data_IF_342525489247
#
_entry.id   IF_342525489247
#
_cell.length_a   1.000
_cell.length_b   1.000
_cell.length_c   1.000
_cell.angle_alpha   90.00
_cell.angle_beta   90.00
_cell.angle_gamma   90.00
#
_symmetry.space_group_name_H-M   'P 1'
#
loop_
_entity.id
_entity.type
_entity.pdbx_description
1 polymer ?
#
# COMPACT_ATOMS: atom_id res chain seq x y z
N UNK A 1 5.48 -11.06 -38.83
CA UNK A 1 3.97 -10.76 -38.56
C UNK A 1 4.11 -10.98 -37.37
N UNK A 2 4.50 -10.02 -36.30
CA UNK A 2 4.44 -10.16 -34.77
C UNK A 2 3.49 -8.92 -33.78
N UNK A 3 3.23 -9.71 -32.97
CA UNK A 3 2.02 -9.22 -32.45
C UNK A 3 0.93 -8.13 -32.70
N UNK A 4 -0.56 -8.88 -31.66
CA UNK A 4 -0.97 -8.43 -32.00
C UNK A 4 -2.38 -8.94 -30.72
N UNK A 5 -1.60 -9.29 -29.95
CA UNK A 5 -2.89 -9.80 -28.35
C UNK A 5 -2.02 -9.60 -27.60
N UNK A 6 -2.36 -7.97 -27.15
CA UNK A 6 -2.26 -7.70 -25.66
C UNK A 6 -3.43 -8.27 -25.01
N UNK A 7 -2.97 -9.30 -24.30
CA UNK A 7 -3.74 -10.16 -23.52
C UNK A 7 -5.06 -8.97 -22.63
N UNK A 8 -6.42 -9.18 -22.81
CA UNK A 8 -7.29 -8.81 -22.11
C UNK A 8 -6.94 -8.63 -20.71
N UNK A 9 -6.35 -9.17 -19.93
CA UNK A 9 -5.48 -9.41 -18.64
C UNK A 9 -4.91 -8.45 -18.29
N UNK A 10 -3.87 -7.75 -19.05
CA UNK A 10 -2.86 -6.78 -19.47
C UNK A 10 -3.68 -4.84 -19.43
N UNK A 11 -5.00 -5.22 -21.03
CA UNK A 11 -5.52 -4.13 -20.70
C UNK A 11 -6.11 -3.55 -19.69
N UNK A 12 -6.94 -5.07 -18.99
CA UNK A 12 -7.89 -4.33 -17.64
C UNK A 12 -6.90 -3.69 -16.58
N UNK A 13 -5.99 -4.48 -16.12
CA UNK A 13 -4.85 -4.07 -15.45
C UNK A 13 -4.17 -2.73 -15.96
N UNK A 14 -4.06 -2.41 -16.91
CA UNK A 14 -3.62 -1.00 -17.18
C UNK A 14 -4.58 -0.12 -17.28
N UNK A 15 -5.70 -0.61 -17.32
CA UNK A 15 -7.25 0.12 -17.14
C UNK A 15 -7.17 0.58 -15.68
N UNK A 16 -7.05 -0.22 -15.01
CA UNK A 16 -7.32 -0.08 -13.48
C UNK A 16 -6.54 0.62 -13.14
N UNK A 17 -5.34 0.72 -13.95
CA UNK A 17 -4.07 1.47 -13.12
C UNK A 17 -3.97 2.92 -13.59
N UNK A 18 -5.03 3.45 -14.75
CA UNK A 18 -5.17 4.61 -15.05
C UNK A 18 -6.20 5.40 -14.33
N UNK A 19 -7.45 4.39 -13.84
CA UNK A 19 -8.51 4.97 -13.48
C UNK A 19 -8.05 5.22 -11.49
N UNK A 20 -7.16 4.63 -11.22
CA UNK A 20 -6.51 4.86 -9.84
C UNK A 20 -5.68 6.00 -9.74
N UNK A 21 -4.87 6.88 -10.73
CA UNK A 21 -4.28 7.24 -10.76
C UNK A 21 -5.07 8.89 -11.29
N UNK A 22 -6.17 8.68 -11.47
CA UNK A 22 -7.24 9.87 -12.03
C UNK A 22 -7.83 10.03 -10.61
N UNK A 23 -8.31 9.06 -9.76
CA UNK A 23 -9.31 9.40 -8.69
C UNK A 23 -8.14 9.94 -7.50
N UNK A 24 -7.00 9.84 -7.40
CA UNK A 24 -6.01 10.17 -6.58
C UNK A 24 -5.17 11.65 -6.64
N UNK A 25 -5.47 11.80 -8.11
CA UNK A 25 -5.23 13.24 -8.61
C UNK A 25 -6.67 14.25 -8.25
N UNK A 26 -7.72 13.89 -8.27
CA UNK A 26 -8.77 14.52 -7.66
C UNK A 26 -9.13 14.96 -6.81
N UNK A 27 -8.25 14.12 -5.53
CA UNK A 27 -8.33 14.22 -4.22
C UNK A 27 -7.75 15.28 -3.65
N UNK A 28 -6.36 15.00 -4.15
CA UNK A 28 -5.42 16.31 -3.83
C UNK A 28 -5.80 17.77 -4.51
N UNK A 29 -6.55 17.59 -5.54
CA UNK A 29 -7.05 19.05 -5.99
C UNK A 29 -8.43 19.38 -5.27
N UNK A 30 -8.95 18.44 -4.76
CA UNK A 30 -10.05 19.03 -3.99
C UNK A 30 -9.61 19.42 -2.57
N UNK A 31 -8.68 18.41 -1.89
CA UNK A 31 -8.36 19.01 -0.40
C UNK A 31 -7.55 20.07 -0.24
N UNK A 32 -6.79 20.78 -1.97
CA UNK A 32 -5.76 21.70 -2.11
C UNK A 32 -7.05 22.90 -2.36
N UNK A 33 -7.69 23.05 -2.67
CA UNK A 33 -8.94 23.51 -2.89
C UNK A 33 -10.11 24.08 -1.56
N UNK A 34 -10.76 22.93 -0.77
CA UNK A 34 -11.37 22.49 -0.12
C UNK A 34 -11.24 22.41 1.57
N UNK A 35 -9.94 22.14 1.48
CA UNK A 35 -9.56 21.63 2.85
C UNK A 35 -10.48 21.10 3.81
N UNK A 36 -10.78 19.76 2.87
CA UNK A 36 -11.87 18.73 3.55
C UNK A 36 -11.20 17.66 4.15
N UNK A 37 -11.46 17.40 5.33
CA UNK A 37 -10.74 16.69 6.07
C UNK A 37 -10.88 14.89 5.59
N UNK A 38 -11.76 15.04 4.56
CA UNK A 38 -12.26 13.74 3.65
C UNK A 38 -11.32 12.86 3.13
N UNK A 39 -10.90 14.27 2.19
CA UNK A 39 -9.76 14.16 0.97
C UNK A 39 -8.14 14.50 1.93
N UNK A 40 -8.03 14.61 3.09
CA UNK A 40 -6.95 14.33 3.68
C UNK A 40 -6.74 13.40 4.32
N UNK A 41 -8.03 12.46 4.89
CA UNK A 41 -7.70 11.18 5.69
C UNK A 41 -7.20 10.22 4.31
N UNK A 42 -8.47 10.18 3.16
CA UNK A 42 -8.00 9.38 1.87
C UNK A 42 -6.26 9.49 1.83
N UNK A 43 -5.95 10.68 1.73
CA UNK A 43 -4.91 11.05 1.29
C UNK A 43 -3.36 10.42 2.48
N UNK A 44 -3.29 10.22 3.73
CA UNK A 44 -3.11 9.84 4.74
C UNK A 44 -3.19 8.20 4.84
N UNK A 45 -4.17 7.71 4.74
CA UNK A 45 -4.40 6.31 4.92
C UNK A 45 -3.55 5.58 3.37
N UNK A 46 -3.48 6.22 2.29
CA UNK A 46 -2.50 5.83 1.09
C UNK A 46 -1.15 5.97 1.49
N UNK A 47 -1.16 6.84 1.85
CA UNK A 47 0.97 6.90 2.52
C UNK A 47 1.00 6.35 3.61
N UNK A 48 0.06 5.70 4.54
CA UNK A 48 0.77 4.85 5.17
C UNK A 48 0.39 3.34 4.95
N UNK A 49 -0.08 2.70 4.01
CA UNK A 49 -0.17 1.80 3.32
C UNK A 49 1.15 1.62 2.37
N UNK A 50 1.47 2.82 1.67
CA UNK A 50 2.95 3.11 0.65
C UNK A 50 4.03 2.89 1.70
N UNK A 51 3.98 3.38 2.91
CA UNK A 51 5.15 3.25 3.62
C UNK A 51 5.34 1.76 4.27
N UNK A 52 4.19 1.07 4.75
CA UNK A 52 4.20 -0.53 5.18
C UNK A 52 4.62 -0.67 4.06
N UNK A 53 4.45 -0.60 2.57
CA UNK A 53 4.73 -1.67 1.51
C UNK A 53 6.30 -1.28 1.47
N UNK A 54 6.91 -0.40 1.43
CA UNK A 54 8.46 0.30 1.48
C UNK A 54 8.88 -0.89 2.29
N UNK A 55 8.41 -0.72 3.68
CA UNK A 55 9.35 -1.57 4.65
C UNK A 55 9.72 -2.75 4.81
N UNK A 56 8.41 -3.41 3.86
CA UNK A 56 8.31 -4.91 3.64
C UNK A 56 9.18 -5.22 2.72
N UNK A 57 9.08 -4.42 1.42
CA UNK A 57 9.80 -4.69 0.50
C UNK A 57 11.38 -4.52 0.88
N UNK A 58 11.95 -3.72 1.80
CA UNK A 58 13.27 -3.65 2.25
C UNK A 58 13.65 -4.77 2.86
N UNK A 59 12.88 -5.15 3.91
CA UNK A 59 12.84 -6.31 4.88
C UNK A 59 13.07 -7.78 3.73
N UNK A 60 12.23 -7.97 2.45
CA UNK A 60 12.25 -8.71 1.76
C UNK A 60 13.45 -8.86 0.61
N UNK A 61 14.38 -7.70 1.22
CA UNK A 61 15.22 -7.80 0.34
C UNK A 61 14.72 -7.25 -1.60
N UNK A 62 13.31 -6.49 -1.89
CA UNK A 62 13.33 -6.62 -2.95
C UNK A 62 13.31 -5.38 -3.42
N UNK A 63 14.41 -4.37 -2.90
CA UNK A 63 14.37 -2.95 -2.94
C UNK A 63 15.32 -2.99 -1.94
N UNK A 64 16.72 -1.95 -2.28
CA UNK A 64 18.08 -1.62 -1.90
C UNK A 64 17.67 -0.30 -1.08
N UNK A 65 16.40 0.92 -1.13
CA UNK A 65 16.37 2.25 -1.08
C UNK A 65 14.70 2.35 -1.26
N UNK A 66 14.35 3.33 -0.58
CA UNK A 66 12.87 3.29 -0.48
C UNK A 66 12.46 4.16 -1.87
N UNK A 67 12.64 4.23 -2.71
CA UNK A 67 12.79 4.46 -3.81
C UNK A 67 11.83 3.60 -4.78
N UNK A 68 10.70 3.93 -4.65
CA UNK A 68 10.00 2.81 -5.71
C UNK A 68 10.12 1.40 -4.94
N UNK A 69 10.34 1.27 -3.54
CA UNK A 69 9.77 0.08 -2.97
C UNK A 69 8.51 -0.19 -2.85
N UNK A 70 7.87 0.21 -2.48
CA UNK A 70 6.36 -0.34 -2.56
C UNK A 70 5.88 -0.99 -3.84
N UNK A 71 6.30 -0.38 -4.89
CA UNK A 71 6.15 -0.77 -6.22
C UNK A 71 6.88 -2.43 -6.31
N UNK A 72 8.12 -2.37 -6.01
CA UNK A 72 8.94 -3.27 -6.04
C UNK A 72 7.87 -4.51 -5.13
N UNK A 73 7.49 -3.90 -4.04
CA UNK A 73 6.61 -5.38 -2.98
C UNK A 73 5.54 -5.36 -4.03
N UNK A 74 4.57 -4.94 -4.54
CA UNK A 74 3.34 -5.11 -5.18
C UNK A 74 4.01 -5.96 -6.41
N UNK A 75 4.77 -5.29 -7.70
CA UNK A 75 5.17 -6.81 -8.24
C UNK A 75 5.90 -7.98 -8.30
N UNK A 76 6.24 -8.09 -6.73
CA UNK A 76 6.22 -9.18 -6.55
C UNK A 76 5.61 -10.13 -5.91
N UNK A 77 4.64 -9.31 -5.25
CA UNK A 77 3.07 -10.09 -5.19
C UNK A 77 2.27 -10.59 -6.58
N UNK A 78 2.89 -10.05 -7.71
CA UNK A 78 2.34 -10.78 -9.09
C UNK A 78 1.35 -10.05 -9.16
N UNK A 79 0.13 -10.48 -10.44
CA UNK A 79 -0.57 -9.70 -11.63
C UNK A 79 -1.51 -10.15 -10.60
N UNK A 80 -1.84 -10.96 -10.06
CA UNK A 80 -3.21 -12.16 -9.52
C UNK A 80 -3.64 -11.17 -8.39
N UNK A 81 -5.62 -10.52 -9.10
CA UNK A 81 -6.23 -10.08 -8.09
C UNK A 81 -6.61 -11.03 -6.95
N UNK A 82 -6.28 -12.65 -6.73
CA UNK A 82 -7.03 -13.28 -5.46
C UNK A 82 -6.45 -12.74 -4.35
N UNK A 83 -7.02 -12.27 -3.52
CA UNK A 83 -6.35 -11.88 -2.02
C UNK A 83 -5.50 -13.11 -1.54
N UNK A 84 -6.31 -14.13 -1.52
CA UNK A 84 -5.51 -15.46 -1.09
C UNK A 84 -3.63 -15.73 -1.80
N UNK A 85 -3.94 -16.15 -2.89
CA UNK A 85 -3.23 -16.16 -3.85
C UNK A 85 -1.85 -14.94 -3.60
N UNK A 86 -2.27 -14.04 -3.39
CA UNK A 86 -1.25 -12.74 -3.01
C UNK A 86 -0.90 -12.97 -1.74
N UNK A 87 -1.86 -13.18 -0.44
CA UNK A 87 -1.38 -13.36 0.93
C UNK A 87 -0.21 -14.39 1.02
N UNK A 88 -0.60 -15.81 0.10
CA UNK A 88 0.56 -16.72 0.49
C UNK A 88 1.96 -16.40 -0.33
N UNK A 89 1.73 -15.11 -1.43
CA UNK A 89 3.01 -14.78 -1.85
C UNK A 89 3.36 -14.02 -1.22
N UNK A 90 3.05 -13.43 -0.43
CA UNK A 90 3.39 -12.24 0.61
C UNK A 90 4.03 -12.89 1.57
N UNK A 91 3.62 -14.21 2.67
CA UNK A 91 4.28 -15.30 3.06
C UNK A 91 5.70 -15.39 2.85
N UNK A 92 5.36 -16.10 1.66
CA UNK A 92 6.41 -17.27 0.55
C UNK A 92 7.55 -15.80 0.66
N UNK A 93 7.33 -14.44 0.57
CA UNK A 93 8.29 -13.47 0.43
C UNK A 93 9.34 -13.13 1.56
N UNK A 94 8.25 -12.75 2.77
CA UNK A 94 8.75 -12.37 3.98
C UNK A 94 9.46 -13.88 4.82
N UNK A 95 9.19 -15.23 4.39
CA UNK A 95 10.06 -16.61 4.95
C UNK A 95 10.92 -17.22 4.02
N UNK A 96 11.70 -16.11 3.91
CA UNK A 96 12.50 -16.68 2.36
C UNK A 96 13.78 -17.23 2.86
N UNK A 97 14.38 -18.08 3.07
CA UNK A 97 15.61 -18.29 4.12
C UNK A 97 16.52 -17.09 4.10
N UNK A 98 16.78 -16.38 3.34
CA UNK A 98 17.29 -14.83 2.78
C UNK A 98 17.42 -13.89 3.75
N UNK A 99 15.87 -13.87 4.44
CA UNK A 99 15.34 -12.83 5.06
C UNK A 99 15.62 -12.74 6.47
N UNK A 100 15.41 -11.79 7.04
CA UNK A 100 16.02 -11.52 8.43
C UNK A 100 15.00 -10.27 9.22
N UNK A 101 13.34 -10.86 9.57
CA UNK A 101 12.63 -9.64 10.00
C UNK A 101 12.90 -9.40 11.09
N UNK A 102 12.71 -7.97 11.61
CA UNK A 102 13.06 -7.50 12.66
C UNK A 102 11.93 -8.04 13.38
N UNK A 103 11.62 -7.56 14.80
CA UNK A 103 10.52 -8.05 15.85
C UNK A 103 9.17 -7.54 15.29
N UNK A 104 9.09 -6.00 15.58
CA UNK A 104 8.27 -5.31 15.07
C UNK A 104 7.59 -5.71 13.57
N UNK A 105 8.04 -5.97 12.41
CA UNK A 105 7.55 -6.67 11.36
C UNK A 105 6.83 -8.10 11.33
N UNK A 106 7.59 -9.15 12.09
CA UNK A 106 7.42 -10.24 12.73
C UNK A 106 5.69 -10.07 13.21
N UNK A 107 5.74 -9.17 13.82
CA UNK A 107 4.70 -8.79 14.80
C UNK A 107 3.21 -8.35 13.46
N UNK A 108 3.55 -7.86 12.67
CA UNK A 108 2.86 -7.37 11.53
C UNK A 108 2.44 -7.96 10.92
N UNK A 109 3.49 -9.34 10.34
CA UNK A 109 3.36 -10.21 9.66
C UNK A 109 2.17 -11.09 10.22
N UNK A 110 1.45 -11.28 11.10
CA UNK A 110 0.62 -12.52 12.15
C UNK A 110 -0.59 -11.56 12.10
N UNK A 111 -0.73 -10.09 11.84
CA UNK A 111 -2.23 -9.56 11.64
C UNK A 111 -2.50 -9.51 10.33
N UNK A 112 -3.40 -10.70 10.53
CA UNK A 112 -4.64 -10.82 8.95
C UNK A 112 -4.91 -9.46 8.17
N UNK A 113 -5.54 -8.52 8.91
CA UNK A 113 -6.14 -7.60 8.68
C UNK A 113 -5.25 -6.29 8.04
N UNK A 114 -3.70 -6.45 8.81
CA UNK A 114 -3.03 -5.83 8.21
C UNK A 114 -2.24 -5.94 7.44
N UNK A 115 -2.08 -7.30 7.16
CA UNK A 115 -1.48 -8.01 5.69
C UNK A 115 -2.39 -7.84 4.65
N UNK A 116 -3.94 -7.83 4.37
CA UNK A 116 -4.80 -7.92 3.57
C UNK A 116 -4.67 -6.70 3.13
N UNK A 117 -4.35 -5.36 4.13
CA UNK A 117 -4.63 -4.11 2.83
C UNK A 117 -3.14 -4.17 2.38
N UNK A 118 -2.21 -4.50 2.47
CA UNK A 118 -0.79 -4.39 2.21
C UNK A 118 -0.49 -5.26 0.85
N UNK A 119 -1.38 -6.18 0.90
CA UNK A 119 -1.58 -7.26 -0.35
C UNK A 119 -2.64 -6.98 -1.36
N UNK A 120 -3.82 -6.35 -0.98
CA UNK A 120 -5.00 -6.75 -1.77
C UNK A 120 -4.97 -5.89 -3.06
N UNK A 121 -5.30 -6.69 -3.98
CA UNK A 121 -5.97 -5.51 -5.69
C UNK A 121 -6.96 -6.41 -6.09
N UNK A 122 -8.18 -5.42 -6.49
CA UNK A 122 -8.08 -3.94 -6.11
C UNK A 122 -7.92 -3.49 -4.47
N UNK A 123 -7.76 -1.82 -4.77
CA UNK A 123 -7.24 -1.44 -2.89
C UNK A 123 -7.99 -0.41 -3.20
N UNK A 124 -9.38 0.24 -2.21
CA UNK A 124 -9.90 0.87 -2.36
C UNK A 124 -9.14 2.38 -1.84
N UNK A 125 -8.15 2.09 -0.80
CA UNK A 125 -7.44 2.95 -0.06
C UNK A 125 -6.06 3.37 -1.51
N UNK A 126 -5.84 2.91 -1.98
CA UNK A 126 -5.31 2.72 -3.19
C UNK A 126 -5.50 3.53 -4.38
N UNK A 127 -6.62 3.42 -4.79
CA UNK A 127 -7.33 4.15 -5.96
C UNK A 127 -7.81 5.47 -5.13
N UNK A 128 -7.51 5.65 -3.99
CA UNK A 128 -7.83 6.99 -4.05
C UNK A 128 -6.59 7.93 -2.91
N UNK A 129 -6.69 9.60 -3.04
CA UNK A 129 -5.24 9.45 -2.42
C UNK A 129 -4.47 9.83 -3.44
N UNK A 130 -3.62 11.25 -3.24
CA UNK A 130 -2.23 11.44 -4.03
C UNK A 130 -0.85 10.89 -3.47
N UNK A 131 -0.14 10.61 -4.69
CA UNK A 131 1.39 10.11 -4.21
C UNK A 131 1.60 11.57 -3.50
N UNK A 132 1.24 12.58 -3.29
CA UNK A 132 1.62 13.61 -2.50
C UNK A 132 2.69 13.69 -1.49
N UNK A 133 4.18 14.34 -1.82
CA UNK A 133 5.16 14.46 -0.87
C UNK A 133 5.11 14.24 1.04
N UNK A 134 4.49 13.44 1.27
CA UNK A 134 4.11 13.60 2.44
C UNK A 134 5.32 13.24 3.40
N UNK A 135 5.81 13.76 4.41
CA UNK A 135 6.94 13.77 5.23
C UNK A 135 7.49 11.59 5.68
N UNK A 136 8.37 11.25 5.26
CA UNK A 136 8.23 10.19 5.52
C UNK A 136 8.41 9.69 6.94
N UNK A 137 8.42 10.72 7.85
CA UNK A 137 7.90 9.94 9.24
C UNK A 137 6.53 10.32 9.64
N UNK A 138 6.30 8.92 9.62
CA UNK A 138 4.90 8.92 10.39
C UNK A 138 4.90 8.85 11.73
N UNK A 139 4.13 10.40 11.89
CA UNK A 139 4.31 10.70 13.50
C UNK A 139 2.46 10.30 13.94
N UNK A 140 2.34 9.22 15.08
CA UNK A 140 0.78 8.61 15.70
C UNK A 140 -0.12 10.00 15.21
N UNK A 141 0.31 11.00 16.72
CA UNK A 141 -0.93 12.13 16.58
C UNK A 141 -1.50 12.97 15.52
N UNK A 142 -0.52 12.80 14.17
CA UNK A 142 -1.30 13.35 12.77
C UNK A 142 -2.00 12.19 12.20
N UNK A 143 -1.97 10.84 12.09
CA UNK A 143 -2.38 9.83 11.11
C UNK A 143 -3.48 9.03 12.52
N UNK A 144 -3.48 9.37 13.50
CA UNK A 144 -4.60 8.44 14.55
C UNK A 144 -5.79 9.16 14.36
N UNK A 145 -6.07 10.41 13.83
CA UNK A 145 -7.37 10.78 13.90
C UNK A 145 -7.83 9.92 12.36
N UNK A 146 -7.41 9.79 10.97
CA UNK A 146 -8.05 9.00 9.96
C UNK A 146 -7.49 7.86 10.21
N UNK A 147 -7.32 7.23 11.01
CA UNK A 147 -7.64 5.53 11.89
C UNK A 147 -8.29 5.42 11.74
N UNK A 148 -8.83 6.60 12.99
CA UNK A 148 -10.20 6.38 13.78
C UNK A 148 -11.23 6.85 13.15
N UNK A 149 -11.49 7.57 12.09
CA UNK A 149 -12.68 7.58 10.93
C UNK A 149 -12.64 6.86 9.79
N UNK A 150 -11.66 5.73 9.53
CA UNK A 150 -11.87 5.18 8.41
C UNK A 150 -12.28 3.83 8.64
N UNK A 151 -13.03 3.39 7.29
CA UNK A 151 -13.88 1.84 7.77
C UNK A 151 -13.03 0.64 8.02
N UNK A 152 -11.53 0.91 7.40
CA UNK A 152 -10.58 -0.54 7.44
C UNK A 152 -9.83 0.11 8.89
N UNK A 153 -10.54 0.80 9.63
CA UNK A 153 -9.93 0.77 11.18
C UNK A 153 -9.10 -0.26 11.74
N UNK A 154 -8.94 -1.41 11.44
CA UNK A 154 -8.39 -2.57 12.30
C UNK A 154 -7.75 -2.76 11.89
N UNK A 155 -7.08 -2.80 10.00
CA UNK A 155 -5.74 -2.92 9.82
C UNK A 155 -5.06 -1.93 9.81
N UNK A 156 -5.52 -0.57 9.62
CA UNK A 156 -5.10 0.96 9.85
C UNK A 156 -4.79 1.03 10.94
N UNK A 157 -5.03 0.86 11.46
CA UNK A 157 -4.01 0.72 13.32
C UNK A 157 -3.22 -0.16 13.32
N UNK A 158 -3.09 -1.40 12.80
CA UNK A 158 -1.94 -2.09 12.76
C UNK A 158 -0.69 -1.79 11.76
N UNK A 159 -1.72 -1.13 10.39
CA UNK A 159 -0.82 -0.89 9.89
C UNK A 159 0.11 1.19 10.43
N UNK A 160 -0.37 1.98 11.07
CA UNK A 160 -0.06 2.53 12.22
C UNK A 160 1.35 2.36 12.46
N UNK A 161 0.71 0.65 13.69
CA UNK A 161 2.05 0.53 14.76
C UNK A 161 3.12 -0.42 14.44
N UNK A 162 2.88 -0.66 13.25
CA UNK A 162 3.88 -1.01 11.88
C UNK A 162 5.23 -0.16 12.04
N UNK A 163 4.62 1.38 11.12
CA UNK A 163 5.27 2.20 10.41
C UNK A 163 5.48 3.43 11.24
N UNK A 164 5.01 3.66 12.10
CA UNK A 164 5.00 5.19 12.93
C UNK A 164 6.77 4.84 14.05
N UNK A 165 7.58 5.49 14.26
CA UNK A 165 8.54 5.64 14.54
C UNK A 165 8.33 6.10 15.93
N UNK A 166 8.55 5.58 17.18
CA UNK A 166 8.42 6.02 18.26
C UNK A 166 9.52 7.00 18.98
#
# INVERSE_FOLDING_TARGET
MLHGKVDNEILAALSNKFEWHDDAIQDLEQWALGKDAEYLDRIRARHLLTVAQEKLALQAGLATDVRGASLSWRDALGPQNELYTRLDKARSLLLAPTVQLDERTKAFTLSAAGMKLVTEVPSVIRARGDYAAHPRKIIRGVFQQTVDRHQEKEGLQVVLDFVCDD
#
